data_IF_048143719870
#
_entry.id   IF_048143719870
#
_cell.length_a   1.000
_cell.length_b   1.000
_cell.length_c   1.000
_cell.angle_alpha   90.00
_cell.angle_beta   90.00
_cell.angle_gamma   90.00
#
_symmetry.space_group_name_H-M   'P 1'
#
loop_
_entity.id
_entity.type
_entity.pdbx_description
1 polymer ?
#
# COMPACT_ATOMS: atom_id res chain seq x y z
N UNK A 1 -32.25 38.11 -82.98
CA UNK A 1 -33.01 37.93 -81.93
C UNK A 1 -33.27 37.95 -80.55
N UNK A 2 -32.15 38.38 -79.51
CA UNK A 2 -31.72 38.15 -78.01
C UNK A 2 -32.97 38.23 -78.03
N UNK A 3 -33.46 37.78 -76.57
CA UNK A 3 -33.93 38.03 -75.44
C UNK A 3 -33.27 36.84 -73.90
N UNK A 4 -32.58 37.01 -73.51
CA UNK A 4 -32.48 36.39 -72.29
C UNK A 4 -33.22 37.60 -71.09
N UNK A 5 -33.87 36.96 -70.30
CA UNK A 5 -34.76 37.26 -69.34
C UNK A 5 -35.49 36.54 -68.64
N UNK A 6 -34.64 35.59 -67.41
CA UNK A 6 -34.69 35.61 -65.82
C UNK A 6 -35.94 36.39 -65.58
N UNK A 7 -36.65 35.53 -64.99
CA UNK A 7 -36.78 35.70 -63.09
C UNK A 7 -36.98 34.38 -62.44
N UNK A 8 -36.07 34.27 -61.68
CA UNK A 8 -36.12 33.04 -60.72
C UNK A 8 -37.30 33.65 -59.75
N UNK A 9 -37.96 32.37 -59.28
CA UNK A 9 -38.90 32.43 -58.80
C UNK A 9 -38.52 31.85 -57.19
N UNK A 10 -37.01 32.38 -56.41
CA UNK A 10 -37.02 31.54 -55.43
C UNK A 10 -37.46 32.12 -54.63
N UNK A 11 -38.76 31.58 -53.99
CA UNK A 11 -39.76 30.93 -52.82
C UNK A 11 -38.57 31.27 -51.76
N UNK A 12 -38.35 32.32 -50.95
CA UNK A 12 -37.59 32.72 -49.85
C UNK A 12 -38.64 32.48 -49.16
N UNK A 13 -38.66 30.77 -48.55
CA UNK A 13 -38.52 30.08 -47.42
C UNK A 13 -38.39 29.95 -45.79
N UNK A 14 -38.60 31.99 -45.31
CA UNK A 14 -37.37 32.14 -44.44
C UNK A 14 -37.90 31.03 -43.20
N UNK A 15 -37.17 30.34 -42.76
CA UNK A 15 -37.32 29.40 -41.99
C UNK A 15 -37.93 29.77 -40.40
N UNK A 16 -38.39 28.99 -39.84
CA UNK A 16 -39.55 28.71 -38.85
C UNK A 16 -38.45 29.25 -38.08
N UNK A 17 -39.20 29.91 -36.78
CA UNK A 17 -38.40 30.85 -35.83
C UNK A 17 -37.73 29.48 -35.06
N UNK A 18 -36.56 29.24 -34.37
CA UNK A 18 -36.13 28.41 -33.58
C UNK A 18 -36.86 27.83 -32.16
N UNK A 19 -37.51 26.60 -32.47
CA UNK A 19 -38.10 26.27 -31.51
C UNK A 19 -37.57 26.72 -30.38
N UNK A 20 -38.54 27.07 -29.03
CA UNK A 20 -37.63 27.28 -27.90
C UNK A 20 -37.06 26.06 -26.95
N UNK A 21 -35.74 26.10 -26.80
CA UNK A 21 -34.85 24.68 -26.70
C UNK A 21 -35.67 24.45 -25.40
N UNK A 22 -36.74 23.46 -24.90
CA UNK A 22 -37.87 23.51 -24.14
C UNK A 22 -36.96 22.31 -23.12
N UNK A 23 -35.49 21.85 -22.81
CA UNK A 23 -34.96 20.96 -22.54
C UNK A 23 -35.61 20.52 -20.60
N UNK A 24 -36.20 19.29 -20.22
CA UNK A 24 -36.92 19.13 -19.49
C UNK A 24 -35.47 18.69 -18.32
N UNK A 25 -35.07 20.31 -17.80
CA UNK A 25 -34.14 20.59 -16.58
C UNK A 25 -34.61 19.09 -15.50
N UNK A 26 -35.32 19.02 -15.26
CA UNK A 26 -36.00 17.70 -14.12
C UNK A 26 -35.34 16.85 -13.48
N UNK A 27 -35.90 15.73 -15.17
CA UNK A 27 -35.27 14.63 -15.67
C UNK A 27 -34.00 14.49 -15.57
N UNK A 28 -32.97 15.98 -16.58
CA UNK A 28 -31.54 16.14 -17.02
C UNK A 28 -30.75 15.62 -14.97
N UNK A 29 -31.62 16.88 -14.34
CA UNK A 29 -30.81 16.94 -12.98
C UNK A 29 -30.51 15.49 -12.58
N UNK A 30 -31.80 14.75 -12.29
CA UNK A 30 -32.24 13.52 -11.91
C UNK A 30 -31.47 12.41 -12.30
N UNK A 31 -30.73 11.82 -13.70
CA UNK A 31 -30.19 11.45 -13.72
C UNK A 31 -28.36 11.90 -13.92
N UNK A 32 -28.28 13.39 -13.55
CA UNK A 32 -27.17 13.63 -13.21
C UNK A 32 -26.64 13.44 -12.47
N UNK A 33 -27.66 13.71 -10.82
CA UNK A 33 -27.18 13.14 -9.41
C UNK A 33 -26.97 12.11 -9.49
N UNK A 34 -28.05 10.90 -10.32
CA UNK A 34 -27.93 9.61 -10.61
C UNK A 34 -26.03 9.19 -10.37
N UNK A 35 -25.79 9.19 -11.59
CA UNK A 35 -24.88 9.35 -11.96
C UNK A 35 -23.27 9.80 -11.51
N UNK A 36 -23.61 11.12 -10.58
CA UNK A 36 -22.47 11.71 -9.61
C UNK A 36 -22.32 10.48 -8.22
N UNK A 37 -23.77 10.25 -7.54
CA UNK A 37 -24.01 9.12 -6.55
C UNK A 37 -23.43 7.69 -7.08
N UNK A 38 -23.45 7.60 -8.09
CA UNK A 38 -22.82 5.73 -8.70
C UNK A 38 -21.47 5.74 -8.42
N UNK A 39 -20.96 6.64 -9.28
CA UNK A 39 -19.49 7.24 -9.64
C UNK A 39 -19.11 7.27 -7.70
N UNK A 40 -19.35 7.93 -7.32
CA UNK A 40 -18.90 8.21 -5.61
C UNK A 40 -18.67 7.24 -4.68
N UNK A 41 -20.02 5.92 -5.16
CA UNK A 41 -20.21 4.78 -4.38
C UNK A 41 -19.10 3.71 -5.35
N UNK A 42 -18.91 4.05 -6.48
CA UNK A 42 -18.45 2.97 -7.09
C UNK A 42 -16.20 3.56 -6.33
N UNK A 43 -16.25 4.29 -6.19
CA UNK A 43 -14.83 4.96 -5.62
C UNK A 43 -14.89 4.66 -4.25
N UNK A 44 -15.99 4.47 -3.48
CA UNK A 44 -15.91 4.11 -1.86
C UNK A 44 -15.92 2.30 -2.04
N UNK A 45 -16.41 1.91 -2.91
CA UNK A 45 -16.08 0.60 -2.94
C UNK A 45 -15.30 -0.22 -3.55
N UNK A 46 -14.40 0.79 -4.55
CA UNK A 46 -13.28 0.47 -4.78
C UNK A 46 -12.36 0.67 -3.59
N UNK A 47 -12.08 1.84 -3.21
CA UNK A 47 -11.48 1.98 -1.97
C UNK A 47 -11.80 0.97 -0.46
N UNK A 48 -12.40 0.76 -0.30
CA UNK A 48 -13.04 -0.39 0.66
C UNK A 48 -12.37 -1.79 0.31
N UNK A 49 -12.48 -2.06 -0.90
CA UNK A 49 -11.59 -3.47 -1.52
C UNK A 49 -10.38 -3.00 -0.82
N UNK A 50 -9.52 -2.29 -1.34
CA UNK A 50 -8.24 -2.21 -1.24
C UNK A 50 -8.05 -1.70 0.04
N UNK A 51 -9.06 -1.70 1.08
CA UNK A 51 -8.68 -0.90 2.69
C UNK A 51 -8.67 -2.46 3.89
N UNK A 52 -9.51 -4.03 2.90
CA UNK A 52 -9.55 -4.35 3.85
C UNK A 52 -8.59 -5.18 3.33
N UNK A 53 -7.79 -5.46 2.57
CA UNK A 53 -6.70 -6.13 1.77
C UNK A 53 -5.54 -5.69 2.81
N UNK A 54 -5.29 -3.95 2.91
CA UNK A 54 -4.43 -3.36 3.94
C UNK A 54 -4.61 -3.73 5.26
N UNK A 55 -5.31 -3.85 5.75
CA UNK A 55 -5.82 -3.90 6.82
C UNK A 55 -5.23 -4.99 7.48
N UNK A 56 -5.57 -6.34 6.60
CA UNK A 56 -5.01 -7.37 6.49
C UNK A 56 -3.51 -7.65 6.95
N UNK A 57 -3.27 -7.20 5.82
CA UNK A 57 -1.04 -6.63 5.75
C UNK A 57 -0.68 -5.97 6.71
N UNK A 58 -1.72 -5.16 7.51
CA UNK A 58 -1.03 -4.54 8.99
C UNK A 58 -0.84 -5.19 9.75
N UNK A 59 -2.13 -6.15 10.15
CA UNK A 59 -1.88 -7.01 11.03
C UNK A 59 -1.20 -8.04 11.36
N UNK A 60 -0.83 -8.76 10.20
CA UNK A 60 0.18 -9.83 10.29
C UNK A 60 1.64 -9.02 10.70
N UNK A 61 1.92 -7.90 9.83
CA UNK A 61 3.03 -6.86 10.08
C UNK A 61 3.49 -6.68 11.54
N UNK A 62 2.09 -6.22 12.24
CA UNK A 62 2.25 -5.93 13.71
C UNK A 62 2.50 -7.52 14.59
N UNK A 63 1.76 -8.10 13.74
CA UNK A 63 2.01 -9.39 14.89
C UNK A 63 3.47 -9.83 14.73
N UNK A 64 4.03 -9.66 13.55
CA UNK A 64 5.56 -10.14 13.41
C UNK A 64 6.51 -9.24 13.78
N UNK A 65 6.17 -7.88 13.76
CA UNK A 65 7.30 -7.37 14.98
C UNK A 65 7.27 -7.44 16.33
N UNK A 66 5.59 -7.80 17.01
CA UNK A 66 6.52 -8.27 18.16
C UNK A 66 6.77 -9.54 18.96
N UNK A 67 6.67 -10.68 18.05
CA UNK A 67 7.44 -11.78 18.00
C UNK A 67 8.89 -11.59 17.53
N UNK A 68 9.30 -11.01 16.45
CA UNK A 68 10.70 -10.35 16.20
C UNK A 68 11.59 -9.80 17.52
N UNK A 69 10.82 -8.99 17.62
CA UNK A 69 11.37 -8.47 19.08
C UNK A 69 11.27 -8.99 20.20
N UNK A 70 10.35 -9.98 20.66
CA UNK A 70 10.75 -10.72 21.49
C UNK A 70 11.93 -11.99 21.19
N UNK A 71 11.92 -12.41 20.62
CA UNK A 71 13.45 -12.78 19.88
C UNK A 71 14.50 -12.60 19.45
N UNK A 72 15.07 -11.19 19.29
CA UNK A 72 16.00 -10.13 19.45
C UNK A 72 16.11 -10.05 21.38
N UNK A 73 15.42 -10.26 21.76
CA UNK A 73 15.31 -9.43 23.46
C UNK A 73 16.24 -11.13 23.92
N UNK A 74 15.39 -12.02 23.43
CA UNK A 74 15.91 -13.98 24.04
C UNK A 74 17.43 -13.97 23.67
N UNK A 75 18.06 -13.70 21.98
CA UNK A 75 18.87 -13.74 21.66
C UNK A 75 20.17 -12.87 22.14
N UNK A 76 19.76 -11.91 22.83
CA UNK A 76 20.59 -10.69 23.23
C UNK A 76 20.83 -11.33 24.74
N UNK A 77 20.06 -11.44 25.05
CA UNK A 77 19.80 -12.03 26.95
C UNK A 77 21.16 -13.25 26.75
N UNK A 78 20.69 -14.46 25.61
CA UNK A 78 21.34 -15.45 25.80
C UNK A 78 23.14 -15.37 25.12
N UNK A 79 22.98 -14.33 24.64
CA UNK A 79 24.54 -13.64 24.56
C UNK A 79 25.35 -13.27 25.81
N UNK A 80 24.40 -12.50 26.42
CA UNK A 80 25.03 -12.26 27.60
C UNK A 80 25.25 -12.83 28.43
N UNK A 81 24.45 -14.21 28.32
CA UNK A 81 24.70 -15.13 29.47
C UNK A 81 26.04 -15.70 28.92
N UNK A 82 26.50 -16.04 27.95
CA UNK A 82 27.37 -16.65 27.09
C UNK A 82 28.78 -15.90 27.26
N UNK A 83 28.47 -14.47 27.52
CA UNK A 83 29.37 -13.63 27.36
C UNK A 83 30.35 -13.49 29.33
N UNK A 84 29.24 -13.62 29.84
CA UNK A 84 29.33 -13.70 31.40
C UNK A 84 29.71 -14.79 32.52
N UNK A 85 28.62 -15.66 31.68
CA UNK A 85 28.65 -17.16 33.04
C UNK A 85 29.85 -18.09 32.64
N UNK A 86 30.18 -19.00 33.76
CA UNK A 86 30.50 -20.15 33.96
C UNK A 86 29.33 -21.44 34.09
N UNK A 87 29.27 -21.60 33.32
CA UNK A 87 28.30 -23.04 33.12
C UNK A 87 28.79 -23.95 33.00
N UNK A 88 28.70 -24.85 33.79
CA UNK A 88 28.47 -26.52 34.36
C UNK A 88 28.05 -27.36 33.33
N UNK A 89 28.79 -27.82 32.18
CA UNK A 89 27.72 -28.86 31.20
C UNK A 89 27.46 -30.37 31.34
N UNK A 90 28.37 -30.69 32.69
CA UNK A 90 28.74 -32.16 33.29
C UNK A 90 29.57 -32.73 32.95
N UNK A 91 29.73 -33.73 33.28
CA UNK A 91 31.08 -34.87 32.80
C UNK A 91 32.47 -34.04 32.58
N UNK A 92 32.46 -33.61 33.49
CA UNK A 92 34.05 -32.46 34.20
C UNK A 92 33.99 -31.80 32.70
N UNK A 93 32.89 -31.44 32.23
CA UNK A 93 33.27 -30.34 30.74
C UNK A 93 32.51 -29.03 31.52
N UNK A 94 33.06 -27.79 31.30
CA UNK A 94 32.77 -26.31 31.90
C UNK A 94 32.82 -25.70 30.38
N UNK A 95 31.44 -24.79 30.42
CA UNK A 95 31.47 -23.66 29.63
C UNK A 95 32.55 -22.20 30.16
N UNK A 96 32.85 -21.93 29.79
CA UNK A 96 33.95 -20.55 30.17
C UNK A 96 33.71 -19.43 29.58
N UNK A 97 33.54 -18.33 30.04
CA UNK A 97 33.22 -16.83 29.46
C UNK A 97 34.12 -16.81 28.34
N UNK A 98 33.92 -16.37 27.16
CA UNK A 98 34.65 -16.06 25.88
C UNK A 98 35.69 -15.47 25.92
N UNK A 99 35.81 -14.53 26.72
CA UNK A 99 37.13 -13.40 27.23
C UNK A 99 38.21 -14.66 27.92
N UNK A 100 37.61 -15.10 28.93
CA UNK A 100 38.71 -16.14 29.49
C UNK A 100 39.26 -16.90 28.62
N UNK A 101 38.47 -17.86 27.67
CA UNK A 101 38.95 -19.05 26.46
C UNK A 101 39.52 -18.05 25.60
N UNK A 102 39.59 -16.96 25.42
CA UNK A 102 40.33 -15.67 24.54
C UNK A 102 42.12 -16.15 25.12
N UNK A 103 41.96 -15.14 26.57
CA UNK A 103 43.25 -15.18 27.31
C UNK A 103 43.72 -16.76 27.62
N UNK A 104 43.20 -18.08 27.37
CA UNK A 104 43.92 -19.43 27.32
C UNK A 104 44.45 -19.45 26.46
N UNK A 105 43.78 -19.37 25.47
CA UNK A 105 44.34 -19.81 23.97
C UNK A 105 45.67 -19.01 23.43
N UNK A 106 46.25 -17.17 24.05
CA UNK A 106 46.47 -16.55 23.70
C UNK A 106 47.91 -17.18 24.78
N UNK A 107 47.80 -17.54 25.98
CA UNK A 107 48.62 -17.99 26.66
C UNK A 107 49.59 -19.07 26.11
N UNK A 108 48.90 -20.27 25.43
CA UNK A 108 48.97 -21.43 25.32
C UNK A 108 49.57 -21.16 24.50
N UNK A 109 49.00 -20.45 22.84
CA UNK A 109 50.09 -20.16 21.94
C UNK A 109 51.70 -19.42 22.64
N UNK A 110 51.68 -18.40 23.34
CA UNK A 110 52.98 -17.71 23.70
C UNK A 110 54.01 -18.92 24.40
N UNK A 111 53.30 -19.82 25.20
CA UNK A 111 53.98 -20.67 25.57
C UNK A 111 54.70 -22.00 25.21
N UNK A 112 54.18 -22.09 23.70
CA UNK A 112 54.44 -22.88 22.22
C UNK A 112 55.70 -21.97 21.33
N UNK A 113 55.87 -20.88 21.84
CA UNK A 113 57.11 -20.13 20.95
C UNK A 113 58.21 -20.36 22.23
#
# INVERSE_FOLDING_TARGET
MHDHDEHADHHDHGLPPPEPDNVAVGPVLIWGAASFLFVVVAIVALGSYFWVERLKEDHVKVGEHGTNQAKFKQLHANEEQRLNGYKDLGEGRYQIPVQRAMELVVRDYQKQQ
#
